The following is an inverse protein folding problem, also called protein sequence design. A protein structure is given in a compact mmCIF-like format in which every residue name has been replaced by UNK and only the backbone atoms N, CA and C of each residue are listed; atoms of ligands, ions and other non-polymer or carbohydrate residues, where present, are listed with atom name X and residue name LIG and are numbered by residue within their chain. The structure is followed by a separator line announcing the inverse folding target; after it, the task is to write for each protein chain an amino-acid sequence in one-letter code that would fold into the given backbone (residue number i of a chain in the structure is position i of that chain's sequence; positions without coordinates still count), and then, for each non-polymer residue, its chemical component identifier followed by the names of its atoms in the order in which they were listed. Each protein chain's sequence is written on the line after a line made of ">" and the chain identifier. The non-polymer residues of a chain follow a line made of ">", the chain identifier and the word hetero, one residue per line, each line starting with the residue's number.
data_IF_830538768268
#
_entry.id   IF_830538768268
#
_cell.length_a   1.000
_cell.length_b   1.000
_cell.length_c   1.000
_cell.angle_alpha   90.00
_cell.angle_beta   90.00
_cell.angle_gamma   90.00
#
_symmetry.space_group_name_H-M   'P 1'
#
loop_
_entity.id
_entity.type
_entity.pdbx_description
1 polymer ?
#
# COMPACT_ATOMS: atom_id res chain seq x y z
N UNK A 1 -38.81 -32.39 10.40
CA UNK A 1 -38.35 -32.98 9.05
C UNK A 1 -37.54 -32.46 8.99
N UNK A 2 -35.98 -32.37 9.42
CA UNK A 2 -35.40 -31.08 8.73
C UNK A 2 -34.49 -31.88 7.75
N UNK A 3 -34.87 -31.16 6.55
CA UNK A 3 -33.91 -31.43 5.39
C UNK A 3 -32.56 -31.70 5.74
N UNK A 4 -31.55 -32.20 4.31
CA UNK A 4 -30.35 -32.63 4.35
C UNK A 4 -30.05 -31.41 4.64
N UNK A 5 -28.76 -31.56 4.95
CA UNK A 5 -27.67 -29.98 5.29
C UNK A 5 -26.75 -29.84 3.68
N UNK A 6 -27.24 -28.85 3.38
CA UNK A 6 -26.63 -28.06 2.31
C UNK A 6 -25.26 -27.75 2.39
N UNK A 7 -24.04 -28.60 2.25
CA UNK A 7 -22.48 -28.42 2.28
C UNK A 7 -22.80 -26.99 1.98
N UNK A 8 -22.62 -26.24 3.03
CA UNK A 8 -21.90 -24.83 2.41
C UNK A 8 -20.52 -24.80 2.18
N UNK A 9 -20.07 -24.10 1.42
CA UNK A 9 -18.78 -23.77 0.62
C UNK A 9 -18.37 -22.92 1.89
N UNK A 10 -17.89 -23.70 2.85
CA UNK A 10 -17.21 -22.56 3.87
C UNK A 10 -15.82 -21.76 3.67
N UNK A 11 -15.11 -22.17 2.24
CA UNK A 11 -13.50 -21.64 2.16
C UNK A 11 -14.19 -20.01 1.11
N UNK A 12 -15.30 -20.29 0.34
CA UNK A 12 -16.20 -19.03 -0.21
C UNK A 12 -16.42 -17.80 1.16
N UNK A 13 -17.30 -18.48 1.67
CA UNK A 13 -17.89 -17.50 3.21
C UNK A 13 -16.69 -17.05 4.01
N UNK A 14 -15.05 -17.97 4.11
CA UNK A 14 -14.20 -16.94 4.77
C UNK A 14 -13.65 -16.31 3.69
N UNK A 15 -13.54 -16.10 2.31
CA UNK A 15 -13.00 -15.49 1.89
C UNK A 15 -13.38 -13.85 1.66
N UNK A 16 -15.05 -14.07 1.63
CA UNK A 16 -15.82 -13.12 1.44
C UNK A 16 -16.03 -12.14 3.26
N UNK A 17 -15.95 -13.29 4.32
CA UNK A 17 -15.63 -12.52 5.25
C UNK A 17 -14.14 -11.58 5.56
N UNK A 18 -13.18 -12.40 5.61
CA UNK A 18 -12.13 -11.94 5.33
C UNK A 18 -11.88 -10.50 4.43
N UNK A 19 -12.66 -10.36 3.11
CA UNK A 19 -12.53 -9.36 2.42
C UNK A 19 -13.24 -8.31 3.07
N UNK A 20 -13.86 -8.13 4.20
CA UNK A 20 -14.61 -6.92 4.48
C UNK A 20 -16.00 -6.37 4.09
N UNK A 21 -15.83 -6.90 2.83
CA UNK A 21 -16.74 -6.02 2.10
C UNK A 21 -18.48 -6.24 2.20
N UNK A 22 -18.23 -7.49 2.60
CA UNK A 22 -19.45 -7.82 2.97
C UNK A 22 -19.99 -7.73 4.37
N UNK A 23 -20.98 -7.59 4.83
CA UNK A 23 -21.75 -8.19 6.06
C UNK A 23 -21.92 -9.43 6.83
N UNK A 24 -22.10 -9.84 7.39
CA UNK A 24 -22.36 -11.62 7.63
C UNK A 24 -23.47 -11.48 7.43
N UNK A 25 -24.58 -11.09 7.44
CA UNK A 25 -26.02 -10.53 6.83
C UNK A 25 -26.05 -11.59 5.25
N UNK A 26 -25.13 -10.21 4.67
CA UNK A 26 -25.12 -10.45 2.89
C UNK A 26 -24.46 -11.98 3.05
N UNK A 27 -23.01 -12.25 3.74
CA UNK A 27 -22.61 -13.60 3.41
C UNK A 27 -23.76 -14.79 3.66
N UNK A 28 -24.68 -14.70 4.79
CA UNK A 28 -25.46 -15.37 4.59
C UNK A 28 -26.70 -15.63 4.20
N UNK A 29 -27.23 -14.54 3.69
CA UNK A 29 -28.23 -14.63 2.55
C UNK A 29 -27.52 -14.91 1.35
N UNK A 30 -26.20 -14.91 0.85
CA UNK A 30 -25.71 -15.61 -0.30
C UNK A 30 -25.57 -17.03 -0.54
N UNK A 31 -25.28 -17.14 0.42
CA UNK A 31 -25.28 -18.60 1.10
C UNK A 31 -26.30 -19.58 1.27
N UNK A 32 -27.30 -19.27 1.73
CA UNK A 32 -28.42 -19.82 2.16
C UNK A 32 -28.38 -20.17 3.68
N UNK A 33 -27.45 -19.44 4.46
CA UNK A 33 -26.77 -19.63 5.99
C UNK A 33 -27.56 -18.62 6.85
N UNK A 34 -27.39 -18.43 7.87
CA UNK A 34 -27.72 -17.68 9.20
C UNK A 34 -26.45 -16.72 9.67
N UNK A 35 -26.06 -15.38 9.86
CA UNK A 35 -25.40 -14.80 10.04
C UNK A 35 -24.71 -15.14 11.67
N UNK A 36 -25.70 -15.85 12.39
CA UNK A 36 -24.84 -16.63 13.91
C UNK A 36 -24.07 -17.68 13.23
N UNK A 37 -24.30 -18.76 12.27
CA UNK A 37 -23.92 -19.55 11.88
C UNK A 37 -22.29 -19.36 11.22
N UNK A 38 -22.37 -18.21 10.42
CA UNK A 38 -21.19 -17.29 9.86
C UNK A 38 -20.30 -16.95 10.66
N UNK A 39 -20.58 -16.27 12.22
CA UNK A 39 -20.28 -15.59 13.17
C UNK A 39 -19.40 -16.30 14.08
N UNK A 40 -20.32 -18.06 14.42
CA UNK A 40 -19.78 -18.57 15.23
C UNK A 40 -18.91 -19.09 14.33
N UNK A 41 -18.78 -20.12 13.26
CA UNK A 41 -17.61 -20.26 12.34
C UNK A 41 -16.24 -19.42 12.59
N UNK A 42 -16.29 -18.18 12.03
CA UNK A 42 -15.83 -17.29 12.12
C UNK A 42 -14.97 -17.10 13.39
N UNK A 43 -15.17 -17.34 15.00
CA UNK A 43 -14.59 -17.00 15.78
C UNK A 43 -14.27 -18.21 15.97
N UNK A 44 -14.49 -19.63 15.87
CA UNK A 44 -14.07 -21.09 15.44
C UNK A 44 -12.92 -21.25 14.79
N UNK A 45 -12.93 -20.81 13.49
CA UNK A 45 -11.03 -20.43 12.54
C UNK A 45 -10.91 -19.78 12.64
N UNK A 46 -10.75 -18.53 13.40
CA UNK A 46 -9.97 -17.07 13.67
C UNK A 46 -10.15 -16.27 12.68
N UNK A 47 -11.01 -15.84 11.85
CA UNK A 47 -10.92 -15.13 11.09
C UNK A 47 -11.01 -14.19 10.76
N UNK A 48 -10.08 -12.98 10.50
CA UNK A 48 -9.95 -11.53 10.36
C UNK A 48 -9.82 -11.24 9.51
N UNK A 49 -11.00 -9.84 9.63
CA UNK A 49 -11.68 -8.94 8.68
C UNK A 49 -10.34 -8.15 8.37
N UNK A 50 -10.56 -7.80 6.96
CA UNK A 50 -9.64 -6.85 6.49
C UNK A 50 -10.83 -5.41 6.25
N UNK A 51 -10.41 -4.80 7.58
CA UNK A 51 -11.34 -3.25 7.96
C UNK A 51 -10.35 -2.21 7.42
N UNK A 52 -9.32 -2.51 6.39
CA UNK A 52 -8.60 -0.83 5.86
C UNK A 52 -9.16 -0.31 4.60
N UNK A 53 -10.42 -0.46 4.26
CA UNK A 53 -11.12 -0.06 2.93
C UNK A 53 -12.12 0.90 4.11
N UNK A 54 -12.60 -0.07 5.24
CA UNK A 54 -13.97 0.67 6.45
C UNK A 54 -13.08 1.57 7.13
N UNK A 55 -11.85 1.66 7.39
CA UNK A 55 -11.32 2.75 7.72
C UNK A 55 -11.06 3.96 6.88
N UNK A 56 -10.43 3.45 5.87
CA UNK A 56 -9.92 4.68 4.70
C UNK A 56 -11.44 5.65 4.85
N UNK A 57 -12.66 5.10 4.51
CA UNK A 57 -13.55 5.25 3.90
C UNK A 57 -14.40 5.88 5.06
N UNK A 58 -14.23 6.03 5.89
CA UNK A 58 -14.28 6.11 7.54
C UNK A 58 -13.83 7.39 8.06
N UNK A 59 -12.49 7.82 7.44
CA UNK A 59 -11.39 8.71 7.18
C UNK A 59 -11.80 10.33 6.77
N UNK A 60 -12.03 9.47 5.13
CA UNK A 60 -12.72 10.07 4.16
C UNK A 60 -13.69 11.08 4.44
N UNK A 61 -14.68 9.75 5.14
CA UNK A 61 -16.34 10.82 5.71
C UNK A 61 -16.00 11.63 6.58
N UNK A 62 -15.09 11.23 7.66
CA UNK A 62 -14.85 12.24 8.97
C UNK A 62 -14.21 13.47 8.52
N UNK A 63 -13.39 13.01 7.47
CA UNK A 63 -12.78 14.77 6.71
C UNK A 63 -13.59 15.34 5.86
N UNK A 64 -14.89 14.80 5.40
CA UNK A 64 -16.05 15.33 4.42
C UNK A 64 -16.95 15.94 5.77
N UNK A 65 -16.74 15.50 6.66
CA UNK A 65 -18.19 15.82 7.71
C UNK A 65 -18.19 16.72 8.75
N UNK A 66 -16.00 17.19 8.45
CA UNK A 66 -15.91 17.85 9.63
C UNK A 66 -15.67 19.31 8.68
N UNK A 67 -16.34 19.01 7.47
CA UNK A 67 -16.31 20.37 6.34
C UNK A 67 -17.81 20.76 6.38
N UNK A 68 -18.52 19.95 6.94
CA UNK A 68 -19.84 20.14 7.02
C UNK A 68 -20.95 20.44 8.22
N UNK A 69 -20.70 21.67 8.60
CA UNK A 69 -21.58 22.12 9.74
C UNK A 69 -22.52 22.85 9.12
N UNK A 70 -23.96 23.06 9.35
CA UNK A 70 -25.10 23.41 8.31
C UNK A 70 -24.98 24.93 8.31
N UNK A 71 -25.05 25.37 6.93
CA UNK A 71 -26.41 26.51 6.68
C UNK A 71 -26.33 26.97 4.85
N UNK A 72 -25.51 26.65 4.41
CA UNK A 72 -25.16 27.41 3.17
C UNK A 72 -25.66 26.72 1.91
N UNK A 73 -27.05 26.37 1.89
CA UNK A 73 -27.35 25.48 0.05
C UNK A 73 -26.88 26.53 -0.99
N UNK A 74 -26.58 27.44 -1.28
CA UNK A 74 -25.98 28.76 -2.28
C UNK A 74 -24.39 28.75 -2.62
N UNK A 75 -24.26 28.21 -1.42
CA UNK A 75 -22.90 28.47 -1.68
C UNK A 75 -21.67 26.91 -1.61
N UNK A 76 -22.88 25.92 -1.88
CA UNK A 76 -22.55 24.50 -1.78
C UNK A 76 -21.83 24.33 -3.42
N UNK A 77 -22.03 24.94 -4.69
CA UNK A 77 -21.74 24.10 -5.75
C UNK A 77 -20.28 25.38 -5.92
N UNK A 78 -19.77 26.54 -5.06
CA UNK A 78 -18.55 26.75 -5.40
C UNK A 78 -17.59 26.27 -4.51
N UNK A 79 -18.63 26.36 -3.00
CA UNK A 79 -17.55 25.87 -2.14
C UNK A 79 -16.91 24.44 -2.15
N UNK A 80 -17.92 23.82 -3.09
CA UNK A 80 -17.51 22.37 -3.52
C UNK A 80 -16.52 22.39 -4.60
N UNK A 81 -16.28 22.94 -5.73
CA UNK A 81 -15.67 23.46 -6.72
C UNK A 81 -14.15 23.66 -6.15
N UNK A 82 -14.13 24.78 -5.33
CA UNK A 82 -12.94 24.90 -4.48
C UNK A 82 -12.34 23.99 -3.07
N UNK A 83 -13.04 22.92 -2.43
CA UNK A 83 -12.53 22.46 -2.14
C UNK A 83 -12.13 21.08 -2.81
N UNK A 84 -12.70 20.43 -4.11
CA UNK A 84 -12.43 19.66 -5.31
C UNK A 84 -10.83 19.81 -5.66
N UNK A 85 -10.74 21.51 -5.93
CA UNK A 85 -9.52 22.28 -6.23
C UNK A 85 -8.35 22.34 -5.36
N UNK A 86 -8.89 22.98 -3.91
CA UNK A 86 -8.03 22.50 -3.54
C UNK A 86 -7.03 20.89 -3.12
N UNK A 87 -8.06 20.21 -2.75
CA UNK A 87 -7.89 18.79 -2.74
C UNK A 87 -7.08 17.85 -3.48
N UNK A 88 -7.37 18.48 -4.99
CA UNK A 88 -6.69 18.33 -6.43
C UNK A 88 -5.23 18.70 -5.79
N UNK A 89 -5.21 19.77 -5.66
CA UNK A 89 -3.35 20.60 -5.35
C UNK A 89 -2.78 19.61 -4.74
N UNK A 90 -3.43 19.71 -3.50
CA UNK A 90 -2.88 19.03 -2.39
C UNK A 90 -2.23 17.63 -2.60
N UNK A 91 -3.52 17.16 -3.61
CA UNK A 91 -3.13 15.48 -4.02
C UNK A 91 -1.73 15.46 -5.07
N UNK A 92 -2.05 16.35 -6.28
CA UNK A 92 -0.64 16.51 -7.02
C UNK A 92 0.70 17.24 -6.34
N UNK A 93 0.52 18.10 -5.10
CA UNK A 93 1.57 18.30 -4.47
C UNK A 93 2.28 17.18 -3.95
N UNK A 94 1.41 16.40 -3.40
CA UNK A 94 2.16 14.84 -2.68
C UNK A 94 2.69 13.95 -3.74
N UNK A 95 1.93 13.50 -4.53
CA UNK A 95 2.60 13.17 -6.15
C UNK A 95 3.96 13.35 -6.39
N UNK A 96 3.60 14.74 -6.74
CA UNK A 96 5.35 15.52 -7.13
C UNK A 96 6.10 15.15 -6.19
N UNK A 97 5.90 15.21 -4.71
CA UNK A 97 6.91 15.11 -3.38
C UNK A 97 7.06 13.99 -3.35
N UNK A 98 6.38 12.46 -3.47
CA UNK A 98 6.65 11.20 -3.95
C UNK A 98 7.81 11.13 -4.84
N UNK A 99 7.17 11.42 -6.35
CA UNK A 99 8.80 11.26 -7.63
C UNK A 99 9.50 11.79 -7.24
N UNK A 100 9.91 12.79 -6.64
CA UNK A 100 10.80 13.30 -5.98
C UNK A 100 11.84 12.99 -5.08
N UNK A 101 11.09 12.11 -3.86
CA UNK A 101 12.17 11.35 -3.10
C UNK A 101 12.31 9.99 -3.78
N UNK A 102 11.69 9.21 -4.61
CA UNK A 102 11.98 8.29 -5.39
C UNK A 102 12.77 8.30 -6.34
N UNK A 103 12.87 9.73 -6.59
CA UNK A 103 14.32 9.78 -7.59
C UNK A 103 15.50 9.98 -6.62
N UNK A 104 15.33 10.89 -5.65
CA UNK A 104 16.61 10.80 -4.45
C UNK A 104 16.93 9.38 -4.13
N UNK A 105 15.89 8.50 -3.94
CA UNK A 105 16.69 7.19 -3.67
C UNK A 105 17.40 6.70 -4.44
N UNK A 106 16.26 6.47 -5.42
CA UNK A 106 17.14 5.89 -6.91
C UNK A 106 18.78 6.40 -6.58
N UNK A 107 18.80 7.76 -6.69
CA UNK A 107 20.39 8.37 -7.28
C UNK A 107 21.22 7.19 -5.93
N UNK A 108 20.75 8.05 -4.94
CA UNK A 108 21.71 7.00 -3.43
C UNK A 108 21.91 5.79 -3.85
N UNK A 109 20.68 4.67 -4.02
CA UNK A 109 21.18 3.10 -4.73
C UNK A 109 21.89 2.97 -5.61
N UNK A 110 22.27 3.84 -6.66
CA UNK A 110 22.97 3.66 -7.79
C UNK A 110 24.32 4.03 -7.30
N UNK A 111 24.28 5.21 -6.45
CA UNK A 111 26.20 5.30 -5.80
C UNK A 111 26.84 4.19 -4.45
N UNK A 112 25.36 3.63 -4.22
CA UNK A 112 25.76 2.93 -3.13
C UNK A 112 25.92 1.48 -3.72
N UNK A 113 25.36 1.27 -5.44
CA UNK A 113 26.12 0.17 -6.23
C UNK A 113 27.67 0.28 -6.79
N UNK A 114 27.97 1.55 -7.18
CA UNK A 114 29.08 2.03 -7.41
C UNK A 114 30.08 2.09 -6.16
N UNK A 115 29.81 2.35 -5.22
CA UNK A 115 30.76 1.76 -4.12
C UNK A 115 31.01 0.38 -3.91
N UNK A 116 30.05 0.05 -3.72
CA UNK A 116 29.82 -1.96 -3.80
C UNK A 116 30.83 -3.05 -5.17
N UNK A 117 30.40 -2.18 -6.18
CA UNK A 117 31.26 -2.79 -7.37
C UNK A 117 32.61 -2.05 -7.23
N UNK A 118 32.89 -0.64 -6.74
CA UNK A 118 34.32 -0.30 -6.47
C UNK A 118 35.40 -1.34 -5.14
N UNK A 119 34.28 -1.75 -4.22
CA UNK A 119 34.59 -2.99 -3.22
C UNK A 119 34.90 -3.97 -3.44
N UNK A 120 34.60 -4.43 -4.94
CA UNK A 120 34.80 -6.17 -5.33
C UNK A 120 36.04 -6.03 -6.15
N UNK A 121 36.37 -4.84 -7.15
CA UNK A 121 37.27 -4.84 -7.59
C UNK A 121 38.49 -4.74 -7.16
N UNK A 122 38.63 -3.94 -6.03
CA UNK A 122 39.97 -3.92 -5.35
C UNK A 122 39.96 -4.88 -3.80
N UNK A 123 39.64 -5.60 -3.55
CA UNK A 123 39.44 -6.77 -2.50
C UNK A 123 41.38 -6.48 -1.39
N UNK A 124 42.16 -6.58 -2.66
CA UNK A 124 43.34 -6.69 -1.73
C UNK A 124 43.74 -5.08 -1.39
N UNK A 125 43.51 -3.93 -1.23
CA UNK A 125 43.55 -2.67 -0.96
C UNK A 125 43.14 -2.71 0.33
N UNK A 126 41.66 -3.38 0.81
CA UNK A 126 40.78 -3.05 1.95
C UNK A 126 41.24 -4.50 2.67
N UNK A 127 42.18 -5.50 2.57
CA UNK A 127 43.16 -5.79 3.12
C UNK A 127 44.80 -5.40 3.59
N UNK A 128 45.20 -4.75 2.83
CA UNK A 128 46.59 -3.80 3.33
C UNK A 128 45.69 -3.04 4.33
N UNK A 129 44.35 -2.42 3.71
CA UNK A 129 43.99 -1.04 4.66
C UNK A 129 43.63 -1.70 6.09
N UNK A 130 43.24 -2.85 6.35
CA UNK A 130 42.88 -3.78 7.55
C UNK A 130 44.32 -4.28 7.91
N UNK A 131 45.28 -4.59 7.64
CA UNK A 131 46.50 -4.80 7.93
C UNK A 131 47.28 -3.79 8.95
N UNK A 132 46.89 -2.17 8.11
CA UNK A 132 47.10 -0.93 8.42
C UNK A 132 46.58 -0.58 9.84
N UNK A 133 45.54 -1.29 9.93
CA UNK A 133 44.59 -0.28 10.82
C UNK A 133 44.97 -1.43 11.88
N UNK A 134 45.15 -2.26 12.33
CA UNK A 134 45.84 -3.57 13.42
C UNK A 134 47.13 -2.98 13.90
N UNK A 135 47.76 -2.23 13.70
CA UNK A 135 48.55 -1.36 14.57
C UNK A 135 48.68 -0.23 15.61
N UNK A 136 47.38 0.65 15.42
CA UNK A 136 46.72 1.58 15.68
C UNK A 136 45.15 1.73 16.59
N UNK A 137 44.49 0.27 16.23
CA UNK A 137 43.21 0.27 16.47
C UNK A 137 43.02 -0.38 17.52
N UNK A 138 41.94 -0.40 18.42
CA UNK A 138 41.45 -1.65 19.45
C UNK A 138 41.37 -2.74 18.55
N UNK A 139 40.88 -3.93 19.52
CA UNK A 139 40.71 -5.53 18.76
C UNK A 139 38.92 -5.33 18.19
N UNK A 140 38.40 -4.51 19.43
CA UNK A 140 36.54 -4.40 18.30
C UNK A 140 36.51 -3.68 17.19
N UNK A 141 37.18 -2.19 16.69
CA UNK A 141 37.72 -1.76 15.89
C UNK A 141 37.66 -2.54 14.62
N UNK A 142 39.07 -3.36 14.47
CA UNK A 142 39.79 -4.49 13.54
C UNK A 142 38.72 -5.38 13.69
N UNK A 143 38.08 -5.76 14.53
CA UNK A 143 36.96 -7.06 14.28
C UNK A 143 35.47 -6.17 13.52
N UNK A 144 35.24 -5.05 13.66
CA UNK A 144 34.00 -4.17 13.24
C UNK A 144 34.79 -4.15 11.35
N UNK A 145 36.00 -3.83 11.34
CA UNK A 145 36.36 -3.35 9.96
C UNK A 145 36.44 -4.35 8.90
N UNK A 146 36.64 -5.82 9.55
CA UNK A 146 37.02 -7.28 9.00
C UNK A 146 35.83 -7.56 8.44
N UNK A 147 34.53 -7.11 9.47
CA UNK A 147 33.46 -7.68 8.71
C UNK A 147 32.40 -7.08 8.12
N UNK A 148 32.85 -5.76 7.85
CA UNK A 148 32.16 -4.78 6.81
C UNK A 148 32.66 -4.93 5.52
N UNK A 149 34.43 -5.18 5.36
CA UNK A 149 35.43 -5.46 4.04
C UNK A 149 34.77 -7.28 3.88
N UNK A 150 34.47 -7.72 4.57
CA UNK A 150 34.31 -9.70 4.23
C UNK A 150 33.11 -9.45 3.26
N UNK A 151 33.62 -10.41 2.09
CA UNK A 151 32.57 -11.04 1.45
C UNK A 151 31.23 -11.10 1.77
N UNK A 152 30.96 -12.01 2.87
CA UNK A 152 29.46 -12.32 2.95
C UNK A 152 29.09 -11.17 3.58
N UNK A 153 29.61 -10.28 3.93
CA UNK A 153 29.52 -8.55 4.21
C UNK A 153 28.60 -8.10 3.06
N UNK A 154 29.56 -7.83 1.99
CA UNK A 154 29.29 -7.10 0.62
C UNK A 154 28.45 -7.79 -0.02
N UNK A 155 28.17 -9.46 0.13
CA UNK A 155 26.87 -10.27 -0.29
C UNK A 155 25.65 -9.91 0.20
N UNK A 156 25.12 -9.37 1.52
CA UNK A 156 24.57 -9.42 2.15
C UNK A 156 23.98 -7.95 1.99
N UNK A 157 24.78 -7.15 1.71
CA UNK A 157 24.94 -5.53 1.18
C UNK A 157 23.80 -5.54 -0.06
N UNK A 158 24.75 -6.33 -1.00
CA UNK A 158 24.17 -6.18 -2.33
C UNK A 158 22.39 -7.05 -2.32
N UNK A 159 21.86 -7.94 -1.56
CA UNK A 159 20.56 -8.47 -1.18
C UNK A 159 19.53 -7.31 -0.51
N UNK A 160 20.01 -6.54 -0.28
CA UNK A 160 19.45 -5.40 0.72
C UNK A 160 19.23 -4.63 -0.24
N UNK A 161 20.30 -4.15 -1.28
CA UNK A 161 20.33 -3.18 -1.43
C UNK A 161 19.28 -2.90 -3.24
N UNK A 162 19.56 -4.86 -3.90
CA UNK A 162 18.74 -5.19 -4.74
C UNK A 162 16.88 -5.11 -4.18
N UNK A 163 16.53 -5.89 -3.27
CA UNK A 163 14.96 -5.26 -2.56
C UNK A 163 14.95 -3.93 -2.34
N UNK A 164 16.01 -3.20 -2.03
CA UNK A 164 14.98 -1.66 -1.51
C UNK A 164 15.51 -1.21 -3.37
N UNK A 165 16.08 -1.64 -4.57
CA UNK A 165 15.72 -1.19 -6.08
C UNK A 165 14.76 -2.28 -6.58
N UNK A 166 13.91 -2.82 -6.12
CA UNK A 166 12.76 -3.56 -6.33
C UNK A 166 12.02 -2.55 -5.38
N UNK A 167 12.06 -1.95 -4.84
CA UNK A 167 10.58 -1.52 -3.86
C UNK A 167 10.57 -0.31 -4.42
N UNK A 168 11.86 0.30 -4.95
CA UNK A 168 11.52 1.58 -5.64
C UNK A 168 10.75 1.52 -7.08
N UNK A 169 11.43 0.63 -8.03
CA UNK A 169 10.53 0.10 -8.77
C UNK A 169 9.17 0.03 -8.88
N UNK A 170 8.63 -0.15 -7.84
CA UNK A 170 7.33 -0.73 -7.78
C UNK A 170 6.94 0.48 -7.00
N UNK A 171 7.20 1.57 -6.12
CA UNK A 171 7.04 2.97 -6.31
C UNK A 171 6.68 3.85 -7.36
N UNK A 172 7.99 3.30 -7.73
CA UNK A 172 8.33 4.33 -9.55
C UNK A 172 6.71 3.97 -10.31
N UNK A 173 6.37 2.38 -10.69
CA UNK A 173 5.05 2.48 -11.39
C UNK A 173 3.80 2.88 -10.92
N UNK A 174 4.01 2.81 -9.57
CA UNK A 174 2.79 3.58 -9.22
C UNK A 174 2.62 4.99 -8.89
N UNK A 175 3.62 5.80 -8.70
CA UNK A 175 4.28 7.32 -9.04
C UNK A 175 3.86 7.86 -10.62
N UNK A 176 4.52 7.02 -11.06
CA UNK A 176 3.86 7.29 -12.77
C UNK A 176 2.77 6.55 -13.28
N UNK A 177 1.76 6.03 -13.02
CA UNK A 177 0.66 5.37 -13.05
C UNK A 177 1.42 4.33 -14.27
N UNK A 178 2.52 3.44 -14.36
CA UNK A 178 2.67 2.79 -15.63
C UNK A 178 2.29 1.38 -15.34
N UNK A 179 1.29 0.77 -14.29
CA UNK A 179 0.67 -0.07 -14.02
C UNK A 179 -0.74 0.11 -14.55
N UNK A 180 -1.00 0.95 -14.44
CA UNK A 180 -2.36 1.12 -15.63
C UNK A 180 -2.71 0.95 -16.61
N UNK A 181 -2.03 -0.59 -17.37
CA UNK A 181 -2.31 -1.10 -18.70
C UNK A 181 -2.51 -2.17 -18.07
N UNK A 182 -2.74 -2.64 -16.64
CA UNK A 182 -4.16 -3.62 -15.99
C UNK A 182 -5.24 -2.55 -15.69
N UNK A 183 -6.34 -2.93 -16.59
CA UNK A 183 -7.26 -2.15 -17.13
C UNK A 183 -8.03 -1.34 -15.32
N UNK A 184 -7.91 -0.32 -15.46
CA UNK A 184 -8.05 0.16 -14.17
C UNK A 184 -8.83 -0.05 -13.41
N UNK A 185 -8.77 -0.97 -12.14
CA UNK A 185 -9.60 -1.45 -11.37
C UNK A 185 -10.21 -0.29 -10.75
N UNK A 186 -10.80 0.76 -11.52
CA UNK A 186 -11.84 1.40 -11.03
C UNK A 186 -12.91 0.86 -9.80
N UNK A 187 -12.98 0.31 -9.08
CA UNK A 187 -13.80 -0.74 -8.36
C UNK A 187 -14.46 0.86 -7.75
N UNK A 188 -15.16 1.43 -9.13
CA UNK A 188 -16.49 2.38 -8.66
C UNK A 188 -16.97 1.23 -8.80
N UNK A 189 -18.14 0.94 -7.96
CA UNK A 189 -19.07 -0.26 -7.31
C UNK A 189 -19.86 0.05 -8.58
N UNK A 190 -20.21 -0.61 -8.76
CA UNK A 190 -21.45 -0.97 -10.25
C UNK A 190 -22.51 0.29 -9.26
N UNK A 191 -23.53 0.42 -8.17
CA UNK A 191 -23.76 1.16 -8.13
C UNK A 191 -23.44 2.64 -7.34
N UNK A 192 -21.89 2.86 -7.60
CA UNK A 192 -21.57 4.45 -7.98
C UNK A 192 -21.54 4.99 -9.59
N UNK A 193 -20.94 3.71 -9.93
CA UNK A 193 -21.37 4.09 -11.43
C UNK A 193 -22.58 4.72 -12.04
N UNK A 194 -23.69 3.57 -11.33
CA UNK A 194 -25.50 3.92 -11.54
C UNK A 194 -25.58 5.37 -10.71
N UNK A 195 -25.10 5.72 -9.95
CA UNK A 195 -25.23 6.65 -9.48
C UNK A 195 -24.52 8.54 -10.64
N UNK A 196 -23.49 7.71 -10.91
CA UNK A 196 -22.52 8.93 -11.71
C UNK A 196 -23.91 9.24 -12.80
N UNK A 197 -24.18 8.09 -13.63
CA UNK A 197 -25.45 8.18 -14.62
C UNK A 197 -26.24 8.83 -14.53
N UNK A 198 -26.95 8.29 -13.30
CA UNK A 198 -28.06 9.36 -12.64
C UNK A 198 -27.93 10.27 -12.59
N UNK A 199 -26.74 11.00 -11.75
CA UNK A 199 -26.37 12.79 -11.75
C UNK A 199 -26.31 13.36 -12.98
N UNK A 200 -25.45 12.83 -13.91
CA UNK A 200 -24.97 13.18 -15.47
C UNK A 200 -26.33 13.36 -16.21
N UNK A 201 -27.44 12.23 -16.56
CA UNK A 201 -28.77 12.59 -16.36
C UNK A 201 -30.11 13.65 -16.34
N UNK A 202 -29.31 13.64 -14.70
CA UNK A 202 -30.28 14.61 -14.35
C UNK A 202 -29.66 16.44 -14.39
N UNK A 203 -28.33 16.11 -14.85
CA UNK A 203 -27.82 17.29 -15.34
C UNK A 203 -28.09 18.09 -16.63
N UNK A 204 -28.24 17.09 -17.49
CA UNK A 204 -28.58 17.17 -19.02
C UNK A 204 -30.19 17.16 -19.33
N UNK A 205 -31.10 17.34 -18.17
CA UNK A 205 -32.32 17.67 -18.14
C UNK A 205 -32.77 19.32 -17.73
N UNK A 206 -31.39 19.70 -17.27
CA UNK A 206 -32.15 21.17 -16.73
C UNK A 206 -31.01 22.46 -18.13
#
# INVERSE_FOLDING_TARGET
>A
MSGPRKDLDWEAIERDYCSGQFTDRQIAARNGTTHATVGNRAKAEKWTKDLSAKIHASARAKLSKSLLTKELSKNKKEADRELVEVSSNAVTELILSHRKDIRRSRELSKLMLAEMEAQCENPADFQKLGELLKGDNTAEINKLFQRVISLPGRIDGAKKLAETLKLLVSMEREAFNVDDEQPANTDLSSESVAELRRLKAALERD
#
